data_IF_506833719470
#
_entry.id   IF_506833719470
#
_cell.length_a   1.000
_cell.length_b   1.000
_cell.length_c   1.000
_cell.angle_alpha   90.00
_cell.angle_beta   90.00
_cell.angle_gamma   90.00
#
_symmetry.space_group_name_H-M   'P 1'
#
loop_
_entity.id
_entity.type
_entity.pdbx_description
1 polymer ?
#
# COMPACT_ATOMS: atom_id res chain seq x y z
N UNK A 1 -44.33 0.44 4.22
CA UNK A 1 -43.38 -0.55 4.89
C UNK A 1 -41.71 0.58 4.98
N UNK A 2 -41.78 1.74 5.34
CA UNK A 2 -40.58 2.46 4.68
C UNK A 2 -39.92 2.24 6.01
N UNK A 3 -38.62 1.72 6.27
CA UNK A 3 -37.64 2.41 7.42
C UNK A 3 -36.71 2.98 7.47
N UNK A 4 -36.86 4.36 7.50
CA UNK A 4 -35.40 5.16 7.12
C UNK A 4 -35.64 5.59 8.61
N UNK A 5 -34.25 4.59 9.35
CA UNK A 5 -33.52 4.97 10.81
C UNK A 5 -32.99 6.29 10.80
N UNK A 6 -32.89 6.88 10.80
CA UNK A 6 -32.20 8.75 10.64
C UNK A 6 -31.13 7.97 12.12
N UNK A 7 -30.15 9.10 11.17
CA UNK A 7 -28.46 8.95 12.62
C UNK A 7 -29.04 10.14 12.77
N UNK A 8 -28.76 9.76 14.36
CA UNK A 8 -28.71 10.81 15.34
C UNK A 8 -27.50 11.09 16.61
N UNK A 9 -26.82 11.80 15.83
CA UNK A 9 -25.82 12.83 16.65
C UNK A 9 -25.83 13.63 17.64
N UNK A 10 -25.23 12.89 18.67
CA UNK A 10 -24.84 14.00 19.93
C UNK A 10 -25.61 13.45 21.02
N UNK A 11 -24.83 12.90 22.57
CA UNK A 11 -25.31 12.91 23.41
C UNK A 11 -23.56 12.51 24.26
N UNK A 12 -22.54 13.75 23.92
CA UNK A 12 -21.88 13.73 25.28
C UNK A 12 -22.50 13.87 26.76
N UNK A 13 -21.95 12.87 27.69
CA UNK A 13 -22.27 12.94 29.04
C UNK A 13 -21.00 12.23 29.28
N UNK A 14 -20.03 13.26 29.72
CA UNK A 14 -18.75 13.46 30.56
C UNK A 14 -19.78 13.32 32.18
N UNK A 15 -19.27 12.04 32.73
CA UNK A 15 -19.49 11.83 34.34
C UNK A 15 -18.46 12.20 35.22
N UNK A 16 -18.03 13.50 35.19
CA UNK A 16 -17.36 13.75 36.09
C UNK A 16 -17.95 12.97 37.69
N UNK A 17 -17.30 11.53 38.42
CA UNK A 17 -17.21 11.64 39.59
C UNK A 17 -15.96 12.00 40.28
N UNK A 18 -16.08 12.75 41.02
CA UNK A 18 -14.79 13.12 42.20
C UNK A 18 -15.80 12.35 43.13
N UNK A 19 -14.49 11.19 44.11
CA UNK A 19 -14.90 10.99 44.97
C UNK A 19 -14.65 9.87 45.61
N UNK A 20 -13.27 9.80 46.31
CA UNK A 20 -13.26 8.04 47.27
C UNK A 20 -11.70 7.92 47.18
N UNK A 21 -11.19 8.83 47.57
CA UNK A 21 -9.92 7.46 48.00
C UNK A 21 -10.17 6.25 49.20
N UNK A 22 -9.93 5.13 48.94
CA UNK A 22 -9.81 3.80 49.16
C UNK A 22 -8.70 3.39 48.81
N UNK A 23 -7.15 3.32 49.49
CA UNK A 23 -6.33 2.01 49.17
C UNK A 23 -6.66 0.90 50.02
N UNK A 24 -6.50 0.21 49.35
CA UNK A 24 -6.71 -1.69 49.76
C UNK A 24 -5.35 -2.02 48.52
N UNK A 25 -4.48 -2.67 49.38
CA UNK A 25 -3.55 -2.86 48.65
C UNK A 25 -3.64 -4.14 47.82
N UNK A 26 -3.06 -4.70 46.56
CA UNK A 26 -2.03 -6.38 46.49
C UNK A 26 -3.34 -6.85 45.71
N UNK A 27 -3.67 -7.22 43.78
CA UNK A 27 -3.43 -8.27 43.33
C UNK A 27 -4.06 -7.39 42.08
N UNK A 28 -3.42 -6.34 41.62
CA UNK A 28 -3.49 -5.91 39.97
C UNK A 28 -3.06 -6.35 38.84
N UNK A 29 -3.41 -7.75 38.66
CA UNK A 29 -2.92 -8.16 37.26
C UNK A 29 -2.79 -6.54 35.71
N UNK A 30 -1.71 -5.68 35.87
CA UNK A 30 -1.87 -5.15 34.75
C UNK A 30 -2.42 -5.19 33.68
N UNK A 31 -3.55 -5.19 32.93
CA UNK A 31 -4.05 -5.18 31.63
C UNK A 31 -2.85 -4.09 30.87
N UNK A 32 -1.65 -5.03 30.89
CA UNK A 32 -0.95 -4.64 29.91
C UNK A 32 -1.11 -4.81 28.74
N UNK A 33 -2.77 -3.82 28.35
CA UNK A 33 -2.89 -3.95 27.20
C UNK A 33 -1.79 -3.53 25.93
N UNK A 34 -1.59 -4.26 25.02
CA UNK A 34 -0.01 -4.09 24.41
C UNK A 34 -0.91 -2.84 23.51
N UNK A 35 -0.79 -1.68 23.86
CA UNK A 35 -1.02 -0.58 22.57
C UNK A 35 -0.38 -0.59 21.45
N UNK A 36 -0.46 -1.29 20.57
CA UNK A 36 -0.03 -1.60 19.43
C UNK A 36 0.45 -0.45 18.82
N UNK A 37 1.37 0.07 19.16
CA UNK A 37 1.86 1.21 18.67
C UNK A 37 1.93 1.44 17.66
N UNK A 38 0.61 2.11 16.66
CA UNK A 38 0.63 2.11 15.63
C UNK A 38 1.83 3.12 15.30
N UNK A 39 2.75 3.32 14.75
CA UNK A 39 3.92 3.92 13.91
C UNK A 39 4.05 5.32 13.59
N UNK A 40 3.19 5.86 14.41
CA UNK A 40 3.09 7.32 14.10
C UNK A 40 4.21 8.03 13.46
N UNK A 41 4.70 8.14 12.31
CA UNK A 41 5.87 8.42 11.88
C UNK A 41 5.10 9.65 11.54
N UNK A 42 6.08 11.13 11.65
CA UNK A 42 5.87 12.33 11.65
C UNK A 42 6.20 12.62 10.23
N UNK A 43 5.49 14.06 9.30
CA UNK A 43 6.52 14.27 8.26
C UNK A 43 7.76 14.80 8.00
N UNK A 44 8.58 13.95 7.11
CA UNK A 44 10.07 14.00 7.06
C UNK A 44 10.40 12.62 7.66
N UNK A 45 10.21 11.87 8.15
CA UNK A 45 11.06 10.82 8.96
C UNK A 45 10.91 10.02 8.08
N UNK A 46 12.07 9.00 7.82
CA UNK A 46 12.39 8.08 6.61
C UNK A 46 11.32 6.75 7.27
N UNK A 47 10.55 5.80 6.68
CA UNK A 47 10.11 4.77 6.31
C UNK A 47 10.83 3.82 7.17
N UNK A 48 9.97 3.48 7.78
CA UNK A 48 10.82 2.00 8.94
C UNK A 48 10.77 0.85 8.39
N UNK A 49 9.77 0.51 6.93
CA UNK A 49 9.71 -0.82 6.35
C UNK A 49 9.84 -0.49 5.20
N UNK A 50 10.52 -1.40 4.36
CA UNK A 50 10.92 -1.22 2.99
C UNK A 50 10.34 -2.20 1.97
N UNK A 51 9.38 -2.84 1.37
CA UNK A 51 9.34 -3.15 0.05
C UNK A 51 8.83 -3.46 -1.01
N UNK A 52 9.21 -4.05 -1.75
CA UNK A 52 8.67 -4.31 -3.18
C UNK A 52 7.92 -5.72 -3.81
N UNK A 53 7.32 -5.56 -4.56
CA UNK A 53 6.38 -6.65 -5.36
C UNK A 53 6.76 -6.64 -6.54
N UNK A 54 6.76 -8.06 -6.79
CA UNK A 54 6.71 -8.35 -8.78
C UNK A 54 5.20 -8.16 -9.11
N UNK A 55 5.23 -7.34 -9.98
CA UNK A 55 3.67 -7.62 -11.10
C UNK A 55 4.35 -8.21 -12.15
N UNK A 56 4.17 -9.22 -12.57
CA UNK A 56 4.98 -9.86 -13.71
C UNK A 56 3.68 -10.43 -14.91
N UNK A 57 2.37 -11.02 -14.58
CA UNK A 57 1.31 -11.39 -14.61
C UNK A 57 0.17 -10.58 -15.09
N UNK A 58 -0.55 -11.01 -16.83
CA UNK A 58 -1.88 -10.16 -16.86
C UNK A 58 -2.85 -10.44 -16.13
N UNK A 59 -2.99 -11.88 -15.92
CA UNK A 59 -4.13 -12.48 -15.21
C UNK A 59 -4.73 -11.11 -13.71
N UNK A 60 -6.36 -11.29 -13.87
CA UNK A 60 -6.45 -9.84 -13.81
C UNK A 60 -7.07 -10.45 -11.78
N UNK A 61 -7.26 -11.95 -11.66
CA UNK A 61 -7.27 -12.00 -10.39
C UNK A 61 -5.46 -12.04 -9.34
N UNK A 62 -4.73 -12.13 -9.96
CA UNK A 62 -3.16 -11.97 -9.99
C UNK A 62 -3.19 -10.52 -9.13
N UNK A 63 -3.57 -9.16 -10.69
CA UNK A 63 -3.06 -8.36 -10.29
C UNK A 63 -4.55 -7.50 -8.99
N UNK A 64 -5.16 -7.70 -8.79
CA UNK A 64 -6.20 -7.81 -7.53
C UNK A 64 -5.66 -8.38 -6.69
N UNK A 65 -4.80 -9.31 -6.46
CA UNK A 65 -4.47 -9.88 -5.20
C UNK A 65 -3.59 -8.78 -4.96
N UNK A 66 -2.08 -8.62 -5.40
CA UNK A 66 -0.87 -7.61 -5.66
C UNK A 66 -1.96 -6.13 -5.17
N UNK A 67 -2.64 -5.72 -6.00
CA UNK A 67 -3.15 -4.42 -5.31
C UNK A 67 -3.77 -4.17 -4.14
N UNK A 68 -4.60 -5.38 -3.63
CA UNK A 68 -5.40 -5.70 -2.40
C UNK A 68 -4.25 -5.93 -1.16
N UNK A 69 -3.03 -6.71 -1.54
CA UNK A 69 -1.80 -6.78 -0.25
C UNK A 69 -1.35 -5.68 -0.34
N UNK A 70 -1.02 -4.52 -1.43
CA UNK A 70 -0.19 -3.05 -1.27
C UNK A 70 -1.38 -2.36 -0.20
N UNK A 71 -2.30 -2.16 -0.63
CA UNK A 71 -3.64 -1.73 -0.02
C UNK A 71 -3.75 -1.92 1.48
N UNK A 72 -3.31 -3.39 2.23
CA UNK A 72 -3.24 -3.70 3.52
C UNK A 72 -1.96 -3.89 4.08
N UNK A 73 -1.11 -3.40 3.47
CA UNK A 73 -0.14 -3.02 4.08
C UNK A 73 -0.17 -1.01 4.63
N UNK A 74 -0.61 -0.65 3.31
CA UNK A 74 -0.26 0.81 3.55
C UNK A 74 -1.71 1.30 4.71
N UNK A 75 -2.87 0.39 4.70
CA UNK A 75 -4.30 0.73 5.99
C UNK A 75 -2.68 0.14 7.37
N UNK A 76 -1.98 -0.57 7.25
CA UNK A 76 -1.27 -1.11 8.50
C UNK A 76 -0.30 -0.54 9.01
N UNK A 77 0.81 0.02 8.09
CA UNK A 77 2.38 0.87 8.54
C UNK A 77 1.95 2.76 7.72
N UNK A 78 0.50 2.52 7.56
CA UNK A 78 1.01 4.07 6.77
C UNK A 78 1.93 4.52 5.98
N UNK A 79 2.01 6.03 6.52
CA UNK A 79 3.55 6.68 6.19
C UNK A 79 4.75 5.83 6.30
N UNK A 80 4.65 5.00 7.41
CA UNK A 80 5.93 4.23 8.47
C UNK A 80 6.28 2.69 6.77
N UNK A 81 5.83 2.79 5.92
CA UNK A 81 6.23 2.07 4.81
C UNK A 81 6.16 2.62 3.22
N UNK A 82 7.52 2.35 2.95
CA UNK A 82 7.79 2.84 1.76
C UNK A 82 7.76 1.37 0.81
N UNK A 83 6.68 1.57 -0.45
CA UNK A 83 6.72 0.41 -1.40
C UNK A 83 6.99 0.71 -2.73
N UNK A 84 6.81 -0.33 -3.32
CA UNK A 84 7.64 -0.37 -5.03
C UNK A 84 6.75 -1.36 -5.52
N UNK A 85 6.40 -1.38 -6.69
CA UNK A 85 5.30 -2.40 -7.32
C UNK A 85 6.40 -2.64 -8.98
N UNK A 86 7.30 -3.25 -9.12
CA UNK A 86 7.92 -3.41 -10.06
C UNK A 86 7.28 -4.35 -11.24
N UNK A 87 6.41 -3.78 -12.68
CA UNK A 87 6.20 -3.95 -13.21
C UNK A 87 6.91 -4.39 -14.71
N UNK A 88 6.80 -6.10 -14.92
CA UNK A 88 7.55 -6.22 -15.95
C UNK A 88 6.96 -7.26 -16.95
N UNK A 89 7.16 -7.66 -17.75
CA UNK A 89 6.66 -8.53 -19.15
C UNK A 89 5.05 -8.24 -19.41
N UNK A 90 4.39 -9.13 -18.55
CA UNK A 90 2.76 -8.99 -19.30
C UNK A 90 1.99 -7.77 -18.71
N UNK A 91 2.57 -7.92 -17.12
CA UNK A 91 2.19 -6.67 -15.81
C UNK A 91 2.90 -6.01 -16.45
N UNK A 92 3.57 -5.19 -17.85
CA UNK A 92 3.49 -4.38 -17.88
C UNK A 92 2.78 -3.36 -18.16
N UNK A 93 1.86 -3.56 -18.68
CA UNK A 93 0.69 -3.41 -19.39
C UNK A 93 -0.34 -2.61 -18.18
N UNK A 94 -0.51 -2.71 -17.09
CA UNK A 94 -0.72 -1.78 -15.90
C UNK A 94 -0.69 -0.18 -15.82
N UNK A 95 0.65 -0.14 -16.72
CA UNK A 95 1.37 1.35 -16.68
C UNK A 95 2.09 1.65 -17.56
N UNK A 96 0.96 1.23 -18.66
CA UNK A 96 1.03 1.70 -19.96
C UNK A 96 0.68 3.03 -20.28
N UNK A 97 0.29 3.88 -20.45
CA UNK A 97 -1.02 5.23 -21.55
C UNK A 97 -1.84 3.97 -22.72
N UNK A 98 -1.55 3.27 -23.47
CA UNK A 98 -1.81 2.06 -23.81
C UNK A 98 -1.50 0.69 -23.83
N UNK A 99 -2.00 0.48 -23.53
CA UNK A 99 -1.94 -1.34 -22.96
C UNK A 99 -2.48 -2.13 -24.05
N UNK A 100 -1.37 -3.01 -24.05
CA UNK A 100 -0.75 -4.06 -24.91
C UNK A 100 -1.62 -5.07 -24.88
N UNK A 101 -1.95 -5.16 -23.59
CA UNK A 101 -3.21 -6.54 -22.85
C UNK A 101 -4.15 -5.60 -22.48
N UNK A 102 -5.71 -6.18 -22.64
CA UNK A 102 -6.61 -5.39 -21.79
C UNK A 102 -6.39 -5.44 -19.98
N UNK A 103 -6.92 -4.36 -19.31
CA UNK A 103 -6.79 -3.60 -17.93
C UNK A 103 -7.94 -3.63 -17.42
N UNK A 104 -8.25 -4.27 -16.38
CA UNK A 104 -9.39 -3.84 -16.37
C UNK A 104 -9.73 -2.65 -15.34
N UNK A 105 -10.73 -1.68 -15.34
CA UNK A 105 -10.87 -0.64 -15.38
C UNK A 105 -10.38 -0.45 -13.31
N UNK A 106 -10.93 -1.32 -12.56
CA UNK A 106 -10.20 -1.04 -11.30
C UNK A 106 -9.01 -1.23 -10.65
N UNK A 107 -7.98 -2.21 -11.83
CA UNK A 107 -6.80 -1.94 -11.53
C UNK A 107 -6.32 -1.11 -12.02
N UNK A 108 -6.36 -0.48 -12.95
CA UNK A 108 -6.07 0.91 -12.94
C UNK A 108 -6.35 1.99 -12.18
N UNK A 109 -7.53 2.08 -11.74
CA UNK A 109 -7.97 3.14 -10.74
C UNK A 109 -7.08 2.64 -9.15
N UNK A 110 -6.68 1.69 -9.22
CA UNK A 110 -6.52 0.82 -8.09
C UNK A 110 -5.02 1.55 -8.41
N UNK A 111 -4.26 1.30 -9.35
CA UNK A 111 -2.73 2.15 -9.34
C UNK A 111 -2.63 3.55 -9.45
N UNK A 112 -3.70 4.56 -10.13
CA UNK A 112 -3.53 5.68 -9.55
C UNK A 112 -3.92 6.03 -8.21
N UNK A 113 -4.78 5.38 -7.64
CA UNK A 113 -5.26 5.55 -6.16
C UNK A 113 -3.96 5.46 -5.54
N UNK A 114 -3.41 4.10 -5.16
CA UNK A 114 -2.35 3.60 -4.34
C UNK A 114 -0.92 4.65 -4.65
N UNK A 115 -1.07 5.44 -6.36
CA UNK A 115 0.41 6.02 -6.35
C UNK A 115 0.01 7.33 -5.77
N UNK A 116 -1.35 7.84 -5.56
CA UNK A 116 -1.49 9.11 -4.90
C UNK A 116 -1.18 8.88 -3.19
N UNK A 117 -1.28 7.91 -2.78
CA UNK A 117 -0.66 7.23 -1.60
C UNK A 117 0.91 6.98 -1.36
N UNK A 118 1.84 7.61 -2.53
CA UNK A 118 2.54 7.60 -2.26
C UNK A 118 3.52 5.81 -2.38
N UNK A 119 2.89 5.07 -3.48
CA UNK A 119 3.17 4.01 -3.91
C UNK A 119 4.11 4.36 -4.88
N UNK A 120 5.34 3.67 -5.35
CA UNK A 120 6.09 3.70 -6.38
C UNK A 120 5.48 2.27 -7.61
N UNK A 121 5.52 2.55 -8.63
CA UNK A 121 5.67 1.80 -9.79
C UNK A 121 6.75 2.25 -10.97
N UNK A 122 7.58 1.05 -10.69
CA UNK A 122 8.75 0.81 -11.47
C UNK A 122 8.18 -0.17 -12.99
N UNK A 123 8.38 0.40 -14.08
CA UNK A 123 8.26 0.38 -15.73
C UNK A 123 9.60 -0.84 -15.95
N UNK A 124 9.59 -1.75 -16.56
CA UNK A 124 10.44 -2.10 -16.90
C UNK A 124 10.76 -1.91 -18.12
N UNK A 125 12.23 -1.31 -18.44
CA UNK A 125 12.74 -0.87 -20.16
C UNK A 125 13.11 -1.93 -20.95
N UNK A 126 13.63 -3.09 -20.13
CA UNK A 126 13.98 -4.39 -21.30
C UNK A 126 12.02 -4.85 -21.65
N UNK A 127 11.14 -4.90 -21.08
CA UNK A 127 9.86 -5.27 -21.43
C UNK A 127 9.51 -4.00 -22.91
N UNK A 128 9.75 -3.09 -22.08
CA UNK A 128 9.26 -1.66 -23.17
C UNK A 128 10.07 -2.14 -24.51
N UNK A 129 11.49 -2.46 -24.55
CA UNK A 129 12.49 -2.79 -25.72
C UNK A 129 11.58 -3.73 -26.63
N UNK A 130 11.18 -5.18 -26.12
CA UNK A 130 10.57 -5.73 -26.41
C UNK A 130 9.43 -6.08 -27.40
N UNK A 131 8.64 -4.82 -26.53
CA UNK A 131 7.20 -4.47 -27.18
C UNK A 131 7.47 -2.97 -28.11
N UNK A 132 8.70 -3.01 -28.57
CA UNK A 132 9.15 -1.78 -29.25
C UNK A 132 8.44 -0.33 -28.90
N UNK A 133 8.28 -0.04 -27.38
CA UNK A 133 7.75 0.90 -26.75
C UNK A 133 8.77 1.41 -26.34
N UNK A 134 9.06 3.04 -25.84
CA UNK A 134 10.18 4.09 -25.43
C UNK A 134 9.74 4.10 -24.49
N UNK A 135 10.18 4.94 -23.26
CA UNK A 135 9.63 5.35 -21.70
C UNK A 135 8.77 6.64 -21.74
N UNK A 136 8.35 7.13 -23.23
CA UNK A 136 6.66 8.00 -22.71
C UNK A 136 5.52 7.02 -23.38
N UNK A 137 5.95 5.93 -23.84
CA UNK A 137 4.85 4.78 -23.49
C UNK A 137 3.97 4.74 -22.34
N UNK A 138 4.70 4.98 -20.78
CA UNK A 138 4.18 5.01 -19.36
C UNK A 138 3.74 5.81 -19.28
N UNK A 139 2.67 5.47 -18.12
CA UNK A 139 2.17 6.31 -17.50
C UNK A 139 2.83 7.53 -16.85
N UNK A 140 2.58 8.72 -16.23
CA UNK A 140 3.85 9.80 -16.07
C UNK A 140 3.69 9.53 -14.31
N UNK A 141 2.79 8.78 -13.86
CA UNK A 141 3.09 7.95 -12.58
C UNK A 141 3.95 6.50 -12.29
N UNK A 142 4.35 6.54 -13.68
CA UNK A 142 5.46 5.00 -13.58
C UNK A 142 6.67 5.71 -13.69
N UNK A 143 7.54 4.89 -12.50
CA UNK A 143 8.97 5.51 -12.67
C UNK A 143 9.96 4.19 -13.70
N UNK A 144 10.34 5.11 -14.73
CA UNK A 144 11.55 3.78 -15.72
C UNK A 144 12.55 3.79 -15.15
N UNK A 145 12.43 1.92 -15.06
CA UNK A 145 13.92 1.93 -15.04
C UNK A 145 14.35 0.57 -15.80
N UNK A 146 15.95 0.66 -16.14
CA UNK A 146 16.40 0.10 -17.01
C UNK A 146 16.04 -1.41 -17.33
N UNK A 147 15.69 -2.26 -16.15
CA UNK A 147 15.80 -4.18 -16.16
C UNK A 147 14.86 -4.06 -14.67
N UNK A 148 13.77 -4.33 -14.89
CA UNK A 148 13.11 -4.42 -13.51
C UNK A 148 13.52 -5.86 -12.68
N UNK A 149 14.56 -7.31 -13.28
CA UNK A 149 14.76 -7.91 -12.42
C UNK A 149 15.72 -7.04 -11.37
N UNK A 150 17.12 -6.41 -12.22
CA UNK A 150 17.63 -5.73 -11.27
C UNK A 150 17.34 -4.76 -10.62
N UNK A 151 16.60 -4.10 -10.98
CA UNK A 151 15.35 -2.84 -10.05
C UNK A 151 15.18 -4.36 -8.44
N UNK A 152 13.97 -5.34 -8.53
CA UNK A 152 14.13 -5.90 -7.68
C UNK A 152 15.09 -6.67 -7.09
N UNK A 153 16.22 -6.90 -7.41
CA UNK A 153 17.43 -7.35 -7.17
C UNK A 153 18.61 -6.02 -6.03
N UNK A 154 18.35 -5.02 -6.74
CA UNK A 154 18.86 -3.47 -6.09
C UNK A 154 18.32 -2.92 -4.96
N UNK A 155 16.98 -2.83 -5.01
CA UNK A 155 16.20 -2.78 -3.74
C UNK A 155 16.18 -3.79 -2.65
N UNK A 156 16.34 -4.97 -2.72
CA UNK A 156 16.37 -5.62 -1.91
C UNK A 156 18.05 -5.90 -1.67
N UNK A 157 19.08 -5.24 -2.26
CA UNK A 157 20.60 -5.03 -1.32
C UNK A 157 20.06 -3.30 -0.69
N UNK A 158 19.61 -3.06 -1.13
CA UNK A 158 18.95 -1.64 0.37
C UNK A 158 17.86 -2.08 0.88
N UNK A 159 17.73 -3.22 1.54
CA UNK A 159 16.84 -3.70 2.76
C UNK A 159 15.17 -3.93 2.29
N UNK A 160 15.06 -4.12 1.28
CA UNK A 160 13.77 -4.00 0.70
C UNK A 160 12.84 -5.86 0.70
N UNK A 161 11.96 -6.01 1.70
CA UNK A 161 11.71 -7.13 1.56
C UNK A 161 10.75 -7.43 0.42
N UNK A 162 11.26 -8.65 -0.16
CA UNK A 162 11.00 -9.12 -1.50
C UNK A 162 9.57 -9.93 -1.22
N UNK A 163 8.18 -9.54 -2.07
CA UNK A 163 7.29 -10.16 -2.18
C UNK A 163 6.94 -10.45 -3.80
N UNK A 164 6.43 -11.97 -3.77
CA UNK A 164 6.09 -12.86 -5.03
C UNK A 164 5.07 -14.03 -4.48
N UNK A 165 4.28 -13.92 -5.57
CA UNK A 165 3.58 -15.38 -5.84
C UNK A 165 2.66 -15.67 -7.66
#
# INVERSE_FOLDING_TARGET
MGDKRTFNPSRRRVIVAAGGVAAAMGSGAAFAGSADSLDLTFPGQKATHHIVYQLNQADHGYQQHILSSVQALLRRYGNSIHIVVTCFAEGISVVLKKPVRPVARGIRAGVASLHDYGVEFHGCGNTLRTLKLTKSALLPLATYVPMGAADLMELQHKGYAYIAW
#
